data_IF_455534611865
#
_entry.id   IF_455534611865
#
_cell.length_a   1.000
_cell.length_b   1.000
_cell.length_c   1.000
_cell.angle_alpha   90.00
_cell.angle_beta   90.00
_cell.angle_gamma   90.00
#
_symmetry.space_group_name_H-M   'P 1'
#
loop_
_entity.id
_entity.type
_entity.pdbx_description
1 polymer ?
#
# COMPACT_ATOMS: atom_id res chain seq x y z
N UNK A 1 43.00 -18.60 3.60
CA UNK A 1 41.88 -17.96 4.39
C UNK A 1 41.57 -16.75 3.86
N UNK A 2 40.66 -16.78 2.75
CA UNK A 2 40.17 -15.84 1.88
C UNK A 2 38.67 -16.54 1.54
N UNK A 3 37.70 -17.18 2.15
CA UNK A 3 36.69 -17.81 1.23
C UNK A 3 35.67 -17.04 3.11
N UNK A 4 35.37 -16.25 3.13
CA UNK A 4 34.26 -15.87 4.16
C UNK A 4 33.96 -14.23 3.08
N UNK A 5 33.57 -13.90 2.34
CA UNK A 5 32.96 -12.64 1.82
C UNK A 5 31.61 -13.15 0.55
N UNK A 6 31.44 -14.46 0.82
CA UNK A 6 30.22 -14.65 -0.49
C UNK A 6 29.01 -15.53 0.32
N UNK A 7 28.67 -14.92 1.29
CA UNK A 7 27.03 -15.81 1.75
C UNK A 7 26.72 -14.21 3.20
N UNK A 8 25.65 -13.63 2.07
CA UNK A 8 24.87 -13.32 2.75
C UNK A 8 24.08 -12.12 1.96
N UNK A 9 24.00 -12.68 0.31
CA UNK A 9 22.87 -11.59 -0.59
C UNK A 9 21.79 -12.88 0.12
N UNK A 10 21.14 -11.98 1.43
CA UNK A 10 19.85 -12.40 1.80
C UNK A 10 19.00 -11.71 0.56
N UNK A 11 17.96 -12.90 -0.51
CA UNK A 11 16.65 -12.63 -1.38
C UNK A 11 16.01 -11.55 -0.47
N UNK A 12 16.50 -10.46 -1.44
CA UNK A 12 15.87 -8.85 -1.16
C UNK A 12 14.43 -9.25 -1.48
N UNK A 13 13.36 -8.84 -1.05
CA UNK A 13 12.00 -8.53 -1.25
C UNK A 13 11.86 -8.03 -2.67
N UNK A 14 10.97 -8.48 -3.45
CA UNK A 14 10.65 -8.89 -4.59
C UNK A 14 9.61 -7.08 -4.58
N UNK A 15 10.09 -6.38 -5.08
CA UNK A 15 9.06 -4.63 -4.97
C UNK A 15 8.32 -4.41 -6.41
N UNK A 16 6.99 -4.10 -6.46
CA UNK A 16 6.22 -3.92 -7.30
C UNK A 16 5.54 -2.58 -7.16
N UNK A 17 5.53 -1.53 -7.61
CA UNK A 17 4.92 -0.70 -7.89
C UNK A 17 3.32 -0.45 -8.86
N UNK A 18 2.36 0.13 -8.31
CA UNK A 18 1.26 -0.30 -8.55
C UNK A 18 0.05 1.15 -8.70
N UNK A 19 -0.90 0.85 -10.19
CA UNK A 19 -1.37 1.99 -10.14
C UNK A 19 -2.80 1.76 -10.41
N UNK A 20 -3.68 2.04 -9.65
CA UNK A 20 -5.02 1.80 -9.48
C UNK A 20 -5.87 2.83 -10.22
N UNK A 21 -6.80 2.84 -10.74
CA UNK A 21 -7.85 4.09 -10.78
C UNK A 21 -8.49 5.00 -9.80
N UNK A 22 -9.15 4.38 -8.35
CA UNK A 22 -9.46 4.71 -7.59
C UNK A 22 -9.02 4.27 -6.04
N UNK A 23 -9.22 4.69 -5.30
CA UNK A 23 -8.67 4.70 -3.98
C UNK A 23 -9.75 3.11 -3.55
N UNK A 24 -11.02 3.26 -4.05
CA UNK A 24 -11.98 1.86 -3.87
C UNK A 24 -11.68 0.68 -4.43
N UNK A 25 -11.06 1.54 -5.58
CA UNK A 25 -9.78 -0.48 -6.47
C UNK A 25 -9.14 -0.91 -5.63
N UNK A 26 -8.27 0.18 -4.89
CA UNK A 26 -6.94 -0.32 -4.07
C UNK A 26 -7.70 -0.87 -3.22
N UNK A 27 -7.95 -0.16 -2.16
CA UNK A 27 -9.16 -0.97 -1.07
C UNK A 27 -9.39 -2.67 -1.04
N UNK A 28 -10.54 -2.40 -2.56
CA UNK A 28 -10.74 -3.88 -2.76
C UNK A 28 -9.45 -4.97 -3.54
N UNK A 29 -9.02 -4.43 -4.10
CA UNK A 29 -8.10 -5.35 -4.68
C UNK A 29 -7.03 -5.79 -4.08
N UNK A 30 -6.27 -4.67 -3.28
CA UNK A 30 -5.27 -5.48 -2.02
C UNK A 30 -6.18 -6.49 -0.86
N UNK A 31 -7.41 -6.25 -0.97
CA UNK A 31 -7.93 -7.57 0.34
C UNK A 31 -8.65 -8.48 -1.13
N UNK A 32 -8.77 -8.57 -1.79
CA UNK A 32 -8.59 -10.08 -2.80
C UNK A 32 -7.60 -10.31 -2.85
N UNK A 33 -6.21 -9.80 -2.86
CA UNK A 33 -4.65 -10.27 -3.05
C UNK A 33 -4.63 -11.22 -1.60
N UNK A 34 -5.17 -10.44 -0.81
CA UNK A 34 -4.56 -10.97 0.89
C UNK A 34 -5.65 -12.14 1.21
N UNK A 35 -6.61 -12.06 0.50
CA UNK A 35 -7.83 -12.99 0.64
C UNK A 35 -7.29 -14.12 -0.16
N UNK A 36 -7.02 -14.10 -1.40
CA UNK A 36 -5.99 -15.07 -2.18
C UNK A 36 -4.84 -15.49 -1.40
N UNK A 37 -3.94 -14.97 -1.30
CA UNK A 37 -2.59 -15.52 -0.32
C UNK A 37 -2.98 -16.04 0.81
N UNK A 38 -4.29 -15.85 2.00
CA UNK A 38 -4.48 -16.43 3.10
C UNK A 38 -5.35 -17.81 2.56
N UNK A 39 -6.05 -17.84 1.64
CA UNK A 39 -7.39 -18.50 0.65
C UNK A 39 -5.98 -19.55 0.32
N UNK A 40 -5.28 -19.64 -0.54
CA UNK A 40 -4.56 -20.60 -0.90
C UNK A 40 -3.15 -21.00 -0.29
N UNK A 41 -3.11 -20.77 1.23
CA UNK A 41 -1.94 -20.75 2.11
C UNK A 41 -0.85 -20.36 1.77
N UNK A 42 -0.87 -19.67 0.74
CA UNK A 42 0.85 -19.23 0.06
C UNK A 42 1.63 -17.85 1.19
N UNK A 43 0.67 -17.64 2.21
CA UNK A 43 1.08 -16.60 3.15
C UNK A 43 0.23 -17.01 4.42
N UNK A 44 0.83 -17.21 5.58
CA UNK A 44 0.06 -17.21 7.06
C UNK A 44 -0.61 -15.61 7.09
N UNK A 45 -2.35 -15.43 7.36
CA UNK A 45 -2.20 -14.10 7.82
C UNK A 45 -1.15 -13.31 8.66
N UNK A 46 -0.28 -13.77 9.80
CA UNK A 46 0.00 -13.19 10.35
C UNK A 46 1.45 -12.62 9.96
N UNK A 47 1.77 -13.21 8.64
CA UNK A 47 2.85 -12.79 7.78
C UNK A 47 2.65 -12.06 6.82
N UNK A 48 1.18 -11.17 7.08
CA UNK A 48 0.97 -10.35 6.01
C UNK A 48 1.10 -8.80 6.85
N UNK A 49 1.35 -7.88 6.31
CA UNK A 49 0.92 -6.45 6.52
C UNK A 49 0.31 -5.42 5.78
N UNK A 50 -0.69 -4.96 6.06
CA UNK A 50 -1.16 -3.63 5.02
C UNK A 50 -0.48 -2.46 6.22
N UNK A 51 0.51 -1.76 5.55
CA UNK A 51 0.66 -0.36 5.60
C UNK A 51 -0.45 1.14 5.36
N UNK A 52 -0.63 1.35 5.99
CA UNK A 52 -1.85 2.64 5.51
C UNK A 52 -1.63 3.76 5.64
N UNK A 53 -1.68 5.14 4.92
CA UNK A 53 -1.73 6.35 5.49
C UNK A 53 -2.30 6.76 6.63
N UNK A 54 -3.03 6.80 6.91
CA UNK A 54 -4.18 6.95 7.89
C UNK A 54 -5.29 6.24 8.19
N UNK A 55 -5.68 7.25 9.58
CA UNK A 55 -7.43 6.15 10.38
C UNK A 55 -7.92 6.19 9.18
N UNK A 56 -8.65 6.54 8.49
CA UNK A 56 -9.55 6.53 7.35
C UNK A 56 -8.92 5.23 6.71
N UNK A 57 -8.04 5.12 6.01
CA UNK A 57 -7.37 3.75 5.16
C UNK A 57 -7.75 2.89 6.11
N UNK A 58 -7.22 2.81 7.50
CA UNK A 58 -6.93 1.54 8.42
C UNK A 58 -8.36 0.91 8.52
N UNK A 59 -9.55 1.88 8.60
CA UNK A 59 -10.38 1.35 9.15
C UNK A 59 -11.72 1.11 7.74
N UNK A 60 -11.33 1.89 6.37
CA UNK A 60 -11.68 1.41 5.53
C UNK A 60 -11.02 -0.04 4.93
N UNK A 61 -9.95 -0.18 5.42
CA UNK A 61 -9.38 -1.71 5.00
C UNK A 61 -10.34 -2.67 5.52
N UNK A 62 -9.48 -2.56 7.42
CA UNK A 62 -10.64 -3.71 8.57
C UNK A 62 -11.86 -3.98 8.18
N UNK A 63 -12.79 -2.76 7.55
CA UNK A 63 -13.92 -3.16 7.20
C UNK A 63 -14.40 -3.81 5.70
N UNK A 64 -13.23 -3.85 4.30
CA UNK A 64 -13.50 -4.69 3.44
C UNK A 64 -12.82 -6.44 3.72
N UNK A 65 -11.82 -6.27 4.43
CA UNK A 65 -11.44 -7.63 5.47
C UNK A 65 -12.22 -8.22 5.74
N UNK A 66 -13.11 -7.44 7.03
CA UNK A 66 -14.16 -8.42 7.43
C UNK A 66 -15.37 -8.69 6.72
N UNK A 67 -15.80 -7.70 5.85
CA UNK A 67 -16.85 -8.31 4.63
C UNK A 67 -16.17 -9.57 4.05
N UNK A 68 -15.11 -9.60 3.37
CA UNK A 68 -15.00 -10.47 2.55
C UNK A 68 -14.51 -11.96 3.63
N UNK A 69 -14.24 -11.83 5.00
CA UNK A 69 -14.30 -13.15 5.70
C UNK A 69 -15.96 -13.13 6.49
N UNK A 70 -16.69 -12.41 6.68
CA UNK A 70 -18.21 -12.92 6.39
C UNK A 70 -18.85 -13.25 5.11
N UNK A 71 -18.20 -13.30 4.27
CA UNK A 71 -18.93 -13.61 2.70
C UNK A 71 -18.20 -15.16 1.90
N UNK A 72 -16.90 -15.30 2.61
CA UNK A 72 -15.80 -16.24 2.50
C UNK A 72 -15.39 -17.37 3.55
N UNK A 73 -16.28 -18.60 3.44
CA UNK A 73 -15.89 -19.64 4.37
C UNK A 73 -14.55 -19.98 4.66
N UNK A 74 -13.95 -20.32 5.78
CA UNK A 74 -12.75 -20.42 5.77
C UNK A 74 -11.35 -18.96 5.33
N UNK A 75 -12.20 -18.31 5.41
CA UNK A 75 -11.37 -16.86 5.16
C UNK A 75 -11.16 -16.31 6.73
N UNK A 76 -9.56 -16.37 7.28
CA UNK A 76 -9.25 -15.56 8.08
C UNK A 76 -7.97 -14.37 8.74
N UNK A 77 -8.76 -13.67 7.58
CA UNK A 77 -7.71 -12.46 7.52
C UNK A 77 -8.36 -11.06 8.75
N UNK A 78 -8.72 -11.41 9.51
CA UNK A 78 -8.75 -11.00 11.38
C UNK A 78 -7.46 -10.77 11.78
N UNK A 79 -6.29 -12.02 11.37
CA UNK A 79 -4.84 -12.06 11.71
C UNK A 79 -3.70 -11.00 10.73
N UNK A 80 -4.74 -10.41 9.78
CA UNK A 80 -3.45 -9.55 8.90
C UNK A 80 -3.50 -8.89 9.17
N UNK A 81 -2.38 -7.96 9.82
CA UNK A 81 -1.85 -6.74 10.64
C UNK A 81 -1.84 -5.44 9.68
N UNK A 82 -2.60 -4.48 10.03
CA UNK A 82 -2.60 -2.78 9.55
C UNK A 82 -2.15 -2.17 10.33
N UNK A 83 -1.56 -1.49 9.79
CA UNK A 83 -0.43 -0.32 10.17
C UNK A 83 -0.35 0.39 9.53
N UNK A 84 0.44 1.92 10.50
CA UNK A 84 0.62 3.13 9.74
C UNK A 84 1.85 2.96 9.81
N UNK A 85 2.62 3.39 8.35
CA UNK A 85 4.04 3.60 7.68
C UNK A 85 5.00 3.14 9.03
N UNK A 86 4.89 4.24 9.93
CA UNK A 86 6.05 4.30 11.29
C UNK A 86 5.59 3.44 12.21
N UNK A 87 4.07 2.64 12.27
CA UNK A 87 3.74 1.66 13.07
C UNK A 87 4.18 0.43 12.57
N UNK A 88 4.96 -0.28 11.72
CA UNK A 88 5.58 -1.02 11.43
C UNK A 88 6.58 -1.95 12.25
N UNK A 89 6.72 -2.92 12.98
CA UNK A 89 7.68 -2.95 13.87
C UNK A 89 8.38 -4.79 13.71
N UNK A 90 7.08 -5.59 13.25
CA UNK A 90 7.60 -7.27 12.70
C UNK A 90 8.42 -6.92 11.49
N UNK A 91 8.68 -8.15 11.05
CA UNK A 91 8.82 -8.41 9.57
C UNK A 91 7.94 -9.73 9.10
N UNK A 92 7.49 -9.03 7.84
CA UNK A 92 6.44 -9.65 7.38
C UNK A 92 6.86 -10.59 5.89
N UNK A 93 6.12 -11.69 5.47
CA UNK A 93 6.20 -11.81 4.24
C UNK A 93 6.17 -10.95 3.15
N UNK A 94 4.69 -10.52 3.29
CA UNK A 94 3.91 -9.78 2.14
C UNK A 94 3.53 -8.69 3.00
N UNK A 95 4.16 -7.18 1.78
CA UNK A 95 4.19 -5.92 2.88
C UNK A 95 3.01 -5.23 1.76
N UNK A 96 2.05 -4.70 1.94
CA UNK A 96 1.54 -3.77 1.15
C UNK A 96 1.39 -2.04 1.42
N UNK A 97 2.11 -1.25 0.70
CA UNK A 97 2.06 -0.23 1.45
C UNK A 97 0.95 1.07 0.20
N UNK A 98 0.07 0.65 1.40
CA UNK A 98 -1.08 1.61 0.40
C UNK A 98 -1.06 3.33 0.79
N UNK A 99 -1.76 3.96 -0.44
CA UNK A 99 -1.87 5.18 0.05
C UNK A 99 -0.29 6.08 -0.66
N UNK A 100 0.28 5.10 -1.56
CA UNK A 100 1.19 6.03 -2.01
C UNK A 100 1.15 7.48 -3.18
N UNK A 101 0.64 8.16 -2.44
CA UNK A 101 -0.23 9.42 -3.39
C UNK A 101 0.53 10.39 -2.38
N UNK A 102 0.61 11.77 -3.08
CA UNK A 102 1.11 13.07 -2.71
C UNK A 102 0.26 13.58 -1.72
N UNK A 103 0.40 14.09 -0.58
CA UNK A 103 -0.51 14.83 0.43
C UNK A 103 -0.80 13.81 1.57
N UNK A 104 -0.50 12.31 1.35
CA UNK A 104 -0.71 11.46 2.05
C UNK A 104 0.60 10.85 2.77
N UNK A 105 1.80 10.37 1.61
CA UNK A 105 3.06 10.12 2.16
C UNK A 105 4.02 11.15 1.16
N UNK A 106 4.69 12.43 1.82
CA UNK A 106 3.95 12.54 3.32
C UNK A 106 2.82 13.32 3.38
N UNK A 107 2.22 13.51 4.77
CA UNK A 107 1.13 13.85 4.59
C UNK A 107 0.89 16.00 4.36
N UNK A 108 0.02 15.64 3.87
CA UNK A 108 0.41 17.40 3.82
C UNK A 108 -0.26 18.14 4.41
N UNK A 109 -1.07 17.56 5.71
CA UNK A 109 -1.84 18.01 7.03
C UNK A 109 -1.51 17.26 7.86
N UNK A 110 -1.45 17.55 9.09
CA UNK A 110 -1.00 16.65 10.33
C UNK A 110 -2.25 16.15 10.57
N UNK A 111 -2.62 14.53 10.41
CA UNK A 111 -3.34 13.78 10.52
C UNK A 111 -3.50 13.89 12.43
N UNK A 112 -4.44 13.61 13.50
CA UNK A 112 -5.19 13.96 14.38
C UNK A 112 -4.34 12.75 15.00
N UNK A 113 -3.32 11.95 14.98
CA UNK A 113 -2.80 11.00 15.60
C UNK A 113 -1.57 11.04 15.80
N UNK A 114 -0.46 11.94 14.78
CA UNK A 114 0.70 12.58 14.53
C UNK A 114 1.08 13.59 14.14
N UNK A 115 1.64 14.54 13.90
CA UNK A 115 2.51 15.34 13.40
C UNK A 115 3.72 14.62 12.80
N UNK A 116 3.65 14.25 12.02
CA UNK A 116 5.16 13.62 11.39
C UNK A 116 5.65 14.90 10.26
N UNK A 117 6.70 15.24 10.47
CA UNK A 117 7.26 16.21 9.90
C UNK A 117 7.52 15.20 8.15
N UNK A 118 7.85 15.69 7.04
CA UNK A 118 8.10 15.22 5.55
C UNK A 118 9.50 14.31 6.21
N UNK A 119 10.48 14.91 6.89
CA UNK A 119 11.64 14.21 6.95
C UNK A 119 11.46 12.72 8.24
N UNK A 120 10.69 12.68 8.30
CA UNK A 120 9.95 11.17 9.49
C UNK A 120 8.98 10.47 8.42
N UNK A 121 8.14 11.19 7.38
CA UNK A 121 7.58 10.60 6.87
C UNK A 121 8.42 9.87 5.96
N UNK A 122 9.53 9.91 5.32
CA UNK A 122 10.17 9.80 4.34
C UNK A 122 10.89 8.58 4.68
N UNK A 123 11.31 8.57 6.56
CA UNK A 123 12.22 7.68 6.96
C UNK A 123 11.44 6.73 7.18
N UNK A 124 10.17 6.89 7.59
CA UNK A 124 9.38 5.69 7.69
C UNK A 124 8.83 4.77 6.62
N UNK A 125 8.86 5.82 4.92
CA UNK A 125 8.52 5.33 3.33
C UNK A 125 9.98 4.70 3.53
N UNK A 126 10.92 4.87 3.74
CA UNK A 126 11.83 4.26 3.62
C UNK A 126 12.27 3.30 3.89
N UNK A 127 12.04 3.08 5.31
CA UNK A 127 12.38 1.87 6.21
C UNK A 127 11.59 1.12 6.20
N UNK A 128 9.66 1.54 5.61
CA UNK A 128 8.88 0.05 5.54
C UNK A 128 9.26 -0.88 4.57
N UNK A 129 10.21 -0.92 3.38
CA UNK A 129 10.50 -1.83 2.68
C UNK A 129 11.11 -2.83 3.68
N UNK A 130 12.24 -2.50 4.46
CA UNK A 130 12.76 -3.43 5.16
C UNK A 130 12.50 -4.31 6.21
N UNK A 131 10.89 -4.03 6.18
CA UNK A 131 9.73 -4.85 6.98
C UNK A 131 9.60 -6.15 6.58
N UNK A 132 9.98 -6.49 4.86
CA UNK A 132 9.44 -6.96 3.71
C UNK A 132 10.79 -8.40 3.77
N UNK A 133 9.97 -9.68 3.77
CA UNK A 133 10.96 -10.87 3.87
C UNK A 133 10.79 -11.11 1.99
N UNK A 134 9.75 -11.22 1.72
CA UNK A 134 9.32 -12.03 0.42
C UNK A 134 9.13 -10.80 -0.43
N UNK A 135 8.03 -10.34 -0.47
CA UNK A 135 7.19 -9.79 -0.99
C UNK A 135 6.95 -7.75 -0.57
N UNK A 136 6.72 -6.84 -1.17
CA UNK A 136 6.31 -5.34 -1.43
C UNK A 136 5.29 -5.10 -2.19
N UNK A 137 4.23 -5.02 -1.94
CA UNK A 137 2.91 -4.22 -3.04
C UNK A 137 3.43 -2.56 -2.83
N UNK A 138 3.81 -1.79 -3.26
CA UNK A 138 3.64 -0.60 -2.81
C UNK A 138 2.59 0.19 -4.36
N UNK A 139 1.32 0.84 -4.02
CA UNK A 139 0.38 1.20 -4.58
C UNK A 139 -0.19 2.57 -4.23
N UNK A 140 -0.71 3.03 -5.25
CA UNK A 140 -1.36 4.93 -5.32
C UNK A 140 -2.06 4.46 -6.29
N UNK A 141 -3.53 5.80 -6.76
CA UNK A 141 -4.38 5.48 -7.22
C UNK A 141 -4.81 6.92 -8.31
N UNK A 142 -5.29 6.72 -9.16
CA UNK A 142 -4.56 7.60 -10.32
C UNK A 142 -5.81 9.04 -10.29
N UNK A 143 -6.54 8.86 -9.77
CA UNK A 143 -7.72 10.10 -9.33
C UNK A 143 -9.08 9.49 -7.98
N UNK A 144 -9.25 10.32 -7.18
CA UNK A 144 -10.58 10.75 -6.40
C UNK A 144 -11.08 11.57 -6.21
N UNK A 145 -12.71 11.27 -6.08
CA UNK A 145 -13.67 12.21 -5.61
C UNK A 145 -12.83 13.72 -5.34
N UNK A 146 -13.41 14.68 -5.45
CA UNK A 146 -12.53 16.02 -5.18
C UNK A 146 -13.21 16.38 -3.52
N UNK A 147 -14.06 15.95 -3.25
CA UNK A 147 -14.12 16.22 -1.75
C UNK A 147 -13.76 15.60 -0.89
N UNK A 148 -13.64 14.78 -1.13
CA UNK A 148 -12.80 13.02 -0.18
C UNK A 148 -10.78 13.65 -0.50
N UNK A 149 -10.75 14.34 -1.42
CA UNK A 149 -9.06 14.36 -1.58
C UNK A 149 -8.51 15.46 -1.22
N UNK A 150 -10.08 16.44 -0.85
CA UNK A 150 -9.50 17.47 -0.42
C UNK A 150 -9.43 17.33 0.86
N UNK A 151 -10.36 16.86 1.90
CA UNK A 151 -10.76 16.63 2.91
C UNK A 151 -9.73 15.68 3.37
N UNK A 152 -9.06 14.59 2.63
CA UNK A 152 -7.74 13.57 2.92
C UNK A 152 -6.41 14.49 2.75
N UNK A 153 -6.64 15.25 2.63
CA UNK A 153 -5.24 16.32 2.30
C UNK A 153 -4.42 15.76 0.77
N UNK A 154 -4.75 15.28 -0.32
CA UNK A 154 -4.48 14.78 -0.71
C UNK A 154 -4.22 16.15 -1.92
N UNK A 155 -2.91 15.72 -2.63
CA UNK A 155 -2.73 17.10 -3.38
C UNK A 155 -2.89 16.90 -4.97
N UNK A 156 -3.70 17.73 -5.16
CA UNK A 156 -3.94 17.54 -6.98
C UNK A 156 -4.36 19.12 -7.45
N UNK A 157 -3.32 19.76 -8.53
CA UNK A 157 -3.07 20.69 -9.48
C UNK A 157 -4.53 20.34 -10.50
N UNK A 158 -4.77 19.66 -11.16
CA UNK A 158 -5.48 18.86 -12.04
C UNK A 158 -6.65 17.99 -11.51
N UNK A 159 -8.10 18.63 -12.42
CA UNK A 159 -9.60 18.16 -12.00
C UNK A 159 -10.30 17.93 -12.85
N UNK A 160 -10.90 16.81 -12.97
CA UNK A 160 -11.89 16.72 -14.53
C UNK A 160 -13.07 16.28 -13.79
N UNK A 161 -14.27 16.62 -14.55
CA UNK A 161 -15.28 15.75 -14.52
C UNK A 161 -15.96 14.87 -15.14
N UNK A 162 -16.11 13.62 -14.32
CA UNK A 162 -16.51 12.47 -14.50
C UNK A 162 -17.93 12.12 -14.13
N UNK A 163 -18.61 11.62 -14.75
CA UNK A 163 -19.84 10.98 -14.81
C UNK A 163 -20.69 12.21 -13.32
N UNK A 164 -20.68 13.23 -13.47
CA UNK A 164 -21.67 14.35 -13.16
C UNK A 164 -20.72 14.33 -11.31
N UNK A 165 -19.58 14.13 -11.35
CA UNK A 165 -18.77 14.14 -10.03
C UNK A 165 -17.43 14.84 -10.15
N UNK A 166 -16.60 15.79 -9.65
CA UNK A 166 -15.45 16.37 -9.71
C UNK A 166 -14.27 15.06 -9.74
N UNK A 167 -13.52 14.84 -9.99
CA UNK A 167 -12.42 14.28 -9.82
C UNK A 167 -11.23 15.12 -9.51
N UNK A 168 -10.41 14.96 -8.57
CA UNK A 168 -9.38 15.44 -8.03
C UNK A 168 -8.04 13.93 -8.85
N UNK A 169 -7.62 14.42 -9.78
CA UNK A 169 -6.11 13.54 -10.32
C UNK A 169 -5.33 13.67 -9.32
N UNK A 170 -4.79 12.30 -8.72
CA UNK A 170 -3.98 12.49 -7.74
C UNK A 170 -1.96 11.90 -8.64
N UNK A 171 -1.40 12.74 -7.63
CA UNK A 171 0.29 11.95 -8.01
C UNK A 171 0.49 11.47 -7.07
N UNK A 172 1.43 10.26 -7.61
CA UNK A 172 2.14 9.37 -6.73
C UNK A 172 2.88 10.04 -5.64
N UNK A 173 3.25 9.41 -4.41
CA UNK A 173 4.24 10.22 -3.48
C UNK A 173 5.51 10.69 -4.11
N UNK A 174 6.01 12.09 -3.81
CA UNK A 174 7.10 12.66 -3.98
C UNK A 174 8.26 11.10 -3.76
N UNK A 175 8.33 10.91 -2.78
CA UNK A 175 9.60 10.00 -2.51
C UNK A 175 9.65 8.61 -3.24
N UNK A 176 8.77 8.18 -3.86
CA UNK A 176 9.50 7.77 -5.24
C UNK A 176 10.63 7.90 -5.96
N UNK A 177 10.75 9.63 -6.07
CA UNK A 177 12.12 9.61 -6.88
C UNK A 177 13.15 9.93 -6.14
N UNK A 178 12.97 9.51 -5.04
CA UNK A 178 14.08 9.48 -3.96
C UNK A 178 14.84 7.61 -4.01
N UNK A 179 14.06 6.63 -5.33
CA UNK A 179 14.28 5.63 -5.56
C UNK A 179 15.35 5.38 -6.67
N UNK A 180 15.02 6.76 -7.14
CA UNK A 180 16.26 6.88 -8.71
C UNK A 180 15.92 5.71 -9.86
N UNK A 181 17.34 5.66 -10.05
CA UNK A 181 17.25 4.41 -10.94
C UNK A 181 16.63 2.42 -10.36
N UNK A 182 16.29 2.99 -9.34
CA UNK A 182 15.48 2.03 -8.38
C UNK A 182 14.51 1.98 -8.13
N UNK A 183 13.71 3.24 -9.10
CA UNK A 183 12.38 3.19 -8.72
C UNK A 183 11.28 1.70 -9.63
N UNK A 184 11.04 0.92 -8.97
CA UNK A 184 10.51 0.13 -9.53
C UNK A 184 9.19 0.32 -10.48
N UNK A 185 9.10 -0.66 -11.60
CA UNK A 185 8.40 -0.34 -12.82
C UNK A 185 7.07 -0.28 -12.33
N UNK A 186 6.48 0.62 -12.80
CA UNK A 186 4.69 0.24 -12.40
C UNK A 186 4.23 -0.38 -13.45
N UNK A 187 3.24 -0.82 -12.35
CA UNK A 187 1.96 -2.11 -13.35
C UNK A 187 0.76 -1.45 -13.47
N UNK A 188 -0.29 -1.79 -14.02
CA UNK A 188 -1.67 -1.14 -13.99
C UNK A 188 -2.14 -2.17 -13.24
N UNK A 189 -3.40 -2.09 -11.77
CA UNK A 189 -4.04 -2.75 -11.08
C UNK A 189 -4.10 -3.92 -11.85
N UNK A 190 -5.21 -3.55 -13.30
CA UNK A 190 -5.72 -4.93 -13.78
C UNK A 190 -4.94 -6.38 -13.96
N UNK A 191 -3.47 -5.39 -14.48
CA UNK A 191 -2.14 -6.42 -14.67
C UNK A 191 -1.99 -7.18 -13.52
N UNK A 192 -1.62 -6.35 -12.48
CA UNK A 192 -1.70 -7.70 -11.21
C UNK A 192 -2.56 -8.34 -10.89
N UNK A 193 -3.55 -8.07 -10.55
CA UNK A 193 -4.82 -9.01 -10.67
C UNK A 193 -4.59 -10.15 -11.71
N UNK A 194 -4.43 -9.88 -12.80
CA UNK A 194 -4.31 -10.87 -13.74
C UNK A 194 -3.13 -12.10 -13.17
N UNK A 195 -2.06 -11.56 -12.92
CA UNK A 195 -0.63 -12.32 -12.19
C UNK A 195 -1.13 -13.71 -10.82
N UNK A 196 -2.11 -12.99 -10.33
CA UNK A 196 -2.78 -13.67 -9.52
C UNK A 196 -4.07 -14.33 -9.45
N UNK A 197 -4.14 -14.69 -10.82
CA UNK A 197 -5.49 -15.25 -11.54
C UNK A 197 -6.65 -14.57 -10.69
N UNK A 198 -6.89 -13.00 -10.33
CA UNK A 198 -8.02 -12.67 -9.93
C UNK A 198 -9.04 -11.90 -11.10
N UNK A 199 -8.84 -11.48 -12.06
CA UNK A 199 -9.58 -11.60 -13.20
C UNK A 199 -10.37 -11.98 -14.08
#
# INVERSE_FOLDING_TARGET
MLESAQSQVANAPEITYVKWRTPGEELSSTALIVAHLTREHICRPRRICVAVPNRTWAIRMREVLDDMDRNTVGLHTKHVKIAYYNAIEDNYDWLFLMGCVDGFIPPAQASGTTIQTNDEARAAWGNAFNHATKRVIASSFAKADATFAKAAGIQSDRRKMEHGRVMAMCKPTPFLRDKGRFRPSTVGGQALLRSFNLN
#
